data_IF_417675760357
#
_entry.id   IF_417675760357
#
_cell.length_a   1.000
_cell.length_b   1.000
_cell.length_c   1.000
_cell.angle_alpha   90.00
_cell.angle_beta   90.00
_cell.angle_gamma   90.00
#
_symmetry.space_group_name_H-M   'P 1'
#
loop_
_entity.id
_entity.type
_entity.pdbx_description
1 polymer ?
#
# COMPACT_ATOMS: atom_id res chain seq x y z
N UNK A 1 11.30 -16.16 -1.38
CA UNK A 1 10.54 -15.08 -2.19
C UNK A 1 11.65 -13.89 -1.81
N UNK A 2 12.51 -13.52 -2.69
CA UNK A 2 13.43 -13.19 -2.89
C UNK A 2 13.47 -11.72 -3.90
N UNK A 3 12.50 -11.92 -5.18
CA UNK A 3 12.33 -11.13 -6.51
C UNK A 3 12.38 -9.77 -5.86
N UNK A 4 11.93 -9.06 -4.86
CA UNK A 4 11.60 -7.39 -4.91
C UNK A 4 12.73 -7.10 -4.64
N UNK A 5 13.41 -7.38 -4.11
CA UNK A 5 14.56 -6.70 -4.08
C UNK A 5 16.07 -6.72 -4.67
N UNK A 6 16.00 -7.90 -5.89
CA UNK A 6 16.54 -8.00 -7.47
C UNK A 6 15.67 -6.75 -8.45
N UNK A 7 14.29 -6.96 -8.37
CA UNK A 7 13.77 -6.03 -9.25
C UNK A 7 14.30 -4.38 -8.71
N UNK A 8 14.27 -4.00 -7.62
CA UNK A 8 15.03 -2.60 -7.26
C UNK A 8 16.43 -2.30 -7.61
N UNK A 9 17.16 -3.21 -7.28
CA UNK A 9 18.58 -3.33 -7.90
C UNK A 9 18.47 -3.23 -8.90
N UNK A 10 17.80 -3.88 -10.43
CA UNK A 10 17.83 -3.74 -11.40
C UNK A 10 17.32 -1.76 -11.98
N UNK A 11 16.51 -1.69 -11.33
CA UNK A 11 15.65 -0.52 -11.52
C UNK A 11 16.83 0.72 -11.09
N UNK A 12 17.51 0.50 -9.74
CA UNK A 12 17.91 1.76 -9.30
C UNK A 12 19.85 1.46 -10.76
N UNK A 13 20.06 0.20 -10.78
CA UNK A 13 20.96 0.65 -12.20
C UNK A 13 20.83 0.99 -12.81
N UNK A 14 20.09 0.52 -13.47
CA UNK A 14 19.29 1.49 -14.89
C UNK A 14 19.27 2.98 -14.72
N UNK A 15 18.85 3.53 -13.42
CA UNK A 15 18.68 4.57 -13.26
C UNK A 15 19.78 5.30 -13.57
N UNK A 16 20.77 4.80 -12.61
CA UNK A 16 22.03 5.34 -12.25
C UNK A 16 22.70 5.63 -13.35
N UNK A 17 22.75 4.69 -14.43
CA UNK A 17 23.17 4.29 -15.71
C UNK A 17 22.87 5.45 -16.19
N UNK A 18 21.88 6.26 -16.52
CA UNK A 18 20.96 6.74 -17.15
C UNK A 18 20.65 6.27 -18.32
N UNK A 19 20.19 4.53 -18.46
CA UNK A 19 19.63 4.34 -19.68
C UNK A 19 17.76 4.18 -19.33
N UNK A 20 17.18 4.25 -20.79
CA UNK A 20 16.21 4.24 -21.08
C UNK A 20 14.97 4.70 -20.17
N UNK A 21 13.70 4.92 -20.59
CA UNK A 21 12.63 5.43 -19.47
C UNK A 21 12.91 5.80 -18.07
N UNK A 22 13.56 4.81 -17.98
CA UNK A 22 13.78 4.71 -15.81
C UNK A 22 15.11 6.14 -15.66
N UNK A 23 15.58 6.47 -16.63
CA UNK A 23 16.40 7.75 -16.13
C UNK A 23 15.44 9.06 -15.76
N UNK A 24 14.35 8.69 -16.19
CA UNK A 24 13.55 10.23 -16.31
C UNK A 24 12.59 10.19 -15.29
N UNK A 25 12.44 8.90 -14.91
CA UNK A 25 10.98 8.51 -13.79
C UNK A 25 11.35 9.19 -12.20
N UNK A 26 10.24 9.22 -11.68
CA UNK A 26 10.79 10.33 -10.25
C UNK A 26 11.25 9.33 -9.44
N UNK A 27 12.43 9.33 -7.99
CA UNK A 27 12.85 8.72 -6.99
C UNK A 27 12.20 7.02 -6.51
N UNK A 28 10.55 7.96 -6.23
CA UNK A 28 9.75 7.10 -5.82
C UNK A 28 9.21 5.97 -6.18
N UNK A 29 9.22 6.11 -7.86
CA UNK A 29 9.13 4.67 -8.84
C UNK A 29 10.11 3.97 -8.63
N UNK A 30 11.35 4.17 -8.58
CA UNK A 30 12.62 3.22 -8.42
C UNK A 30 12.44 2.67 -7.40
N UNK A 31 12.26 3.22 -6.17
CA UNK A 31 12.19 2.83 -4.86
C UNK A 31 11.01 1.90 -4.07
N UNK A 32 9.75 1.80 -5.62
CA UNK A 32 8.73 1.32 -4.82
C UNK A 32 8.66 0.10 -4.83
N UNK A 33 9.09 -0.79 -5.22
CA UNK A 33 9.52 -2.23 -4.41
C UNK A 33 9.82 -2.47 -3.00
N UNK A 34 10.45 -1.36 -2.50
CA UNK A 34 10.92 -1.69 -1.39
C UNK A 34 9.34 -0.86 -0.52
N UNK A 35 8.96 -0.45 -0.61
CA UNK A 35 7.45 0.31 -0.17
C UNK A 35 6.51 -0.86 -0.62
N UNK A 36 6.65 -1.60 -1.35
CA UNK A 36 5.04 -2.18 -1.58
C UNK A 36 4.17 -3.21 0.08
N UNK A 37 5.68 -3.53 0.62
CA UNK A 37 4.76 -4.29 1.73
C UNK A 37 4.16 -3.24 2.50
N UNK A 38 5.07 -1.83 2.51
CA UNK A 38 4.85 -0.79 3.98
C UNK A 38 3.40 -0.49 3.27
N UNK A 39 3.30 -0.08 2.03
CA UNK A 39 2.11 0.43 1.57
C UNK A 39 0.45 -0.19 1.29
N UNK A 40 0.82 -2.10 1.37
CA UNK A 40 0.16 -2.94 1.85
C UNK A 40 -0.59 -2.56 2.62
N UNK A 41 0.55 -2.59 3.99
CA UNK A 41 0.25 -2.86 5.36
C UNK A 41 -0.84 -1.27 5.82
N UNK A 42 -0.07 -0.42 5.32
CA UNK A 42 -0.86 1.11 5.35
C UNK A 42 -2.16 0.55 4.95
N UNK A 43 -2.52 0.75 3.66
CA UNK A 43 -3.50 0.36 3.07
C UNK A 43 -4.21 -0.51 3.76
N UNK A 44 -4.23 -2.04 4.49
CA UNK A 44 -4.85 -2.94 4.90
C UNK A 44 -5.43 -1.70 6.11
N UNK A 45 -4.49 -1.18 7.33
CA UNK A 45 -5.03 -0.79 8.38
C UNK A 45 -6.14 0.86 8.04
N UNK A 46 -5.95 1.36 6.94
CA UNK A 46 -6.87 2.22 6.88
C UNK A 46 -7.67 1.84 6.21
N UNK A 47 -8.19 1.40 5.35
CA UNK A 47 -9.38 0.42 4.81
C UNK A 47 -9.86 -0.36 5.54
N UNK A 48 -9.56 -1.04 6.43
CA UNK A 48 -9.75 -2.02 7.92
C UNK A 48 -10.36 -1.60 9.33
N UNK A 49 -9.51 -0.09 9.65
CA UNK A 49 -10.02 0.57 10.11
C UNK A 49 -10.75 1.80 9.88
N UNK A 50 -10.98 1.92 8.53
CA UNK A 50 -12.43 2.83 7.94
C UNK A 50 -13.55 1.69 8.29
N UNK A 51 -13.76 0.99 7.43
CA UNK A 51 -14.59 0.02 7.47
C UNK A 51 -15.02 -0.85 9.18
N UNK A 52 -14.46 -0.43 9.83
CA UNK A 52 -14.49 -0.64 11.34
C UNK A 52 -15.31 0.20 11.74
N UNK A 53 -15.03 1.47 11.90
CA UNK A 53 -15.68 3.12 12.28
C UNK A 53 -17.54 2.92 11.48
N UNK A 54 -17.34 2.63 10.00
CA UNK A 54 -18.32 2.88 9.16
C UNK A 54 -19.28 1.99 10.04
N UNK A 55 -18.76 0.15 10.13
CA UNK A 55 -19.31 -0.56 10.70
C UNK A 55 -20.12 -0.33 12.42
N UNK A 56 -19.27 0.29 13.16
CA UNK A 56 -19.94 0.76 14.82
C UNK A 56 -20.65 1.99 14.42
N UNK A 57 -20.38 2.90 13.20
CA UNK A 57 -21.21 4.36 13.19
C UNK A 57 -22.51 3.27 12.90
N UNK A 58 -22.64 2.08 11.98
CA UNK A 58 -23.98 1.14 11.39
C UNK A 58 -24.29 0.60 12.72
N UNK A 59 -23.93 -0.44 13.44
CA UNK A 59 -24.33 -0.71 14.74
C UNK A 59 -25.12 -0.09 15.76
N UNK A 60 -24.60 1.55 15.95
CA UNK A 60 -25.15 2.52 16.63
C UNK A 60 -26.10 3.19 16.52
N UNK A 61 -26.84 3.17 15.21
CA UNK A 61 -28.10 3.58 14.68
C UNK A 61 -28.44 2.26 14.39
N UNK A 62 -28.29 0.86 14.55
CA UNK A 62 -29.57 -0.19 14.42
C UNK A 62 -30.30 -0.52 15.73
N UNK A 63 -31.72 -0.13 15.13
CA UNK A 63 -32.29 -0.35 16.49
C UNK A 63 -32.27 -1.89 16.83
N UNK A 64 -31.93 -1.88 17.83
CA UNK A 64 -31.79 -3.09 19.07
C UNK A 64 -33.30 -3.54 19.41
N UNK A 65 -33.57 -4.37 18.61
CA UNK A 65 -35.65 -4.89 18.99
C UNK A 65 -35.16 -5.73 20.02
N UNK A 66 -35.42 -4.85 21.62
CA UNK A 66 -35.59 -6.25 22.50
C UNK A 66 -36.65 -7.03 22.61
N UNK A 67 -36.44 -8.12 22.07
CA UNK A 67 -37.41 -9.14 22.38
C UNK A 67 -37.80 -9.53 24.08
N UNK A 68 -39.12 -8.67 23.98
CA UNK A 68 -40.12 -9.09 24.66
C UNK A 68 -40.55 -10.68 24.91
#
# INVERSE_FOLDING_TARGET
>A
MKLLPCIFLILLALKLAGIGVVATWSWWLVTMPLWIGVATLAGLILFGGGLAIVGAAVATFWPRKRRR
#
